data_IF_786819232677
#
_entry.id   IF_786819232677
#
_cell.length_a   1.000
_cell.length_b   1.000
_cell.length_c   1.000
_cell.angle_alpha   90.00
_cell.angle_beta   90.00
_cell.angle_gamma   90.00
#
_symmetry.space_group_name_H-M   'P 1'
#
loop_
_entity.id
_entity.type
_entity.pdbx_description
1 polymer ?
#
# COMPACT_ATOMS: atom_id res chain seq x y z
N UNK A 1 -10.55 20.56 2.90
CA UNK A 1 -10.35 19.60 1.80
C UNK A 1 -8.55 19.03 2.40
N UNK A 2 -8.85 17.94 2.00
CA UNK A 2 -7.33 17.27 2.07
C UNK A 2 -6.59 17.07 0.40
N UNK A 3 -5.41 17.61 0.28
CA UNK A 3 -4.83 18.05 -0.99
C UNK A 3 -4.41 16.25 -1.70
N UNK A 4 -4.76 16.47 -2.97
CA UNK A 4 -3.88 14.95 -3.89
C UNK A 4 -2.53 14.38 -3.20
N UNK A 5 -1.64 15.41 -3.01
CA UNK A 5 -0.36 15.31 -2.67
C UNK A 5 -0.85 14.15 -1.13
N UNK A 6 -1.47 15.09 -0.18
CA UNK A 6 -1.94 14.31 1.10
C UNK A 6 -2.31 13.01 1.15
N UNK A 7 -3.11 13.05 0.18
CA UNK A 7 -3.59 11.64 0.17
C UNK A 7 -2.68 10.61 -0.77
N UNK A 8 -1.90 11.08 -1.81
CA UNK A 8 -0.63 10.19 -1.78
C UNK A 8 0.29 9.79 -1.22
N UNK A 9 0.62 10.75 -0.26
CA UNK A 9 1.49 10.57 0.69
C UNK A 9 0.75 9.33 1.39
N UNK A 10 0.30 9.32 2.49
CA UNK A 10 -0.52 8.45 3.17
C UNK A 10 -1.12 7.08 2.77
N UNK A 11 -1.50 7.16 1.25
CA UNK A 11 -1.49 6.14 0.38
C UNK A 11 -0.23 5.23 0.27
N UNK A 12 1.24 5.47 0.40
CA UNK A 12 2.23 5.59 0.22
C UNK A 12 3.01 4.93 1.70
N UNK A 13 2.63 5.27 2.19
CA UNK A 13 3.02 5.15 3.97
C UNK A 13 2.02 3.41 4.28
N UNK A 14 0.82 3.74 3.93
CA UNK A 14 0.01 2.33 3.79
C UNK A 14 0.13 1.41 3.57
N UNK A 15 0.49 1.21 1.87
CA UNK A 15 0.73 0.18 0.97
C UNK A 15 1.93 -0.12 1.12
N UNK A 16 3.22 0.48 1.25
CA UNK A 16 4.29 -0.11 1.62
C UNK A 16 4.67 -0.29 2.81
N UNK A 17 3.87 -0.37 3.85
CA UNK A 17 4.04 -1.31 4.92
C UNK A 17 3.90 -2.54 4.88
N UNK A 18 4.67 -3.50 5.47
CA UNK A 18 4.61 -4.84 5.81
C UNK A 18 3.56 -5.23 6.38
N UNK A 19 2.74 -6.08 6.04
CA UNK A 19 1.47 -6.67 7.45
C UNK A 19 1.44 -7.86 7.56
N UNK A 20 1.44 -8.45 8.90
CA UNK A 20 1.58 -9.44 9.23
C UNK A 20 0.68 -10.36 8.92
N UNK A 21 -0.61 -10.05 8.82
CA UNK A 21 -1.84 -10.93 8.00
C UNK A 21 -1.59 -11.20 6.49
N UNK A 22 -0.42 -10.50 5.86
CA UNK A 22 0.07 -10.68 4.72
C UNK A 22 1.12 -11.83 4.64
N UNK A 23 1.26 -12.03 5.83
CA UNK A 23 2.80 -12.61 5.75
C UNK A 23 4.24 -11.91 5.64
N UNK A 24 3.83 -10.70 6.32
CA UNK A 24 4.36 -9.53 5.95
C UNK A 24 5.40 -9.09 4.56
N UNK A 25 4.64 -9.52 3.86
CA UNK A 25 3.97 -8.61 2.19
C UNK A 25 3.14 -7.09 2.35
N UNK A 26 3.95 -6.84 1.60
CA UNK A 26 3.20 -5.01 1.61
C UNK A 26 1.92 -5.26 0.61
N UNK A 27 0.94 -4.67 0.69
CA UNK A 27 -0.26 -4.75 -0.14
C UNK A 27 0.29 -4.27 -1.31
N UNK A 28 0.75 -3.61 -1.68
CA UNK A 28 1.32 -3.26 -3.46
C UNK A 28 2.12 -4.84 -4.17
N UNK A 29 2.84 -5.57 -3.28
CA UNK A 29 3.54 -7.09 -3.54
C UNK A 29 2.53 -7.36 -4.04
N UNK A 30 1.36 -7.79 -2.88
CA UNK A 30 0.04 -8.66 -3.36
C UNK A 30 -0.77 -8.30 -4.18
N UNK A 31 -1.05 -7.48 -4.52
CA UNK A 31 -1.60 -6.52 -5.76
C UNK A 31 -1.16 -6.92 -7.25
N UNK A 32 0.24 -6.63 -6.77
CA UNK A 32 0.98 -6.79 -8.09
C UNK A 32 0.60 -8.50 -8.68
N UNK A 33 0.70 -9.41 -7.28
CA UNK A 33 0.38 -10.94 -7.70
C UNK A 33 -1.25 -10.91 -8.44
N UNK A 34 -1.65 -10.50 -8.25
CA UNK A 34 -3.03 -10.56 -8.82
C UNK A 34 -3.45 -9.94 -10.43
N UNK A 35 -2.30 -8.78 -10.77
CA UNK A 35 -2.41 -8.27 -11.98
C UNK A 35 -1.66 -8.92 -13.15
N UNK A 36 -1.03 -9.98 -12.49
CA UNK A 36 -0.57 -11.43 -13.78
C UNK A 36 -1.24 -11.63 -15.41
#
# INVERSE_FOLDING_TARGET
>A
KISKGRLKEVQDELNDRPRKTLGWHTPHEKFAELLR
#
